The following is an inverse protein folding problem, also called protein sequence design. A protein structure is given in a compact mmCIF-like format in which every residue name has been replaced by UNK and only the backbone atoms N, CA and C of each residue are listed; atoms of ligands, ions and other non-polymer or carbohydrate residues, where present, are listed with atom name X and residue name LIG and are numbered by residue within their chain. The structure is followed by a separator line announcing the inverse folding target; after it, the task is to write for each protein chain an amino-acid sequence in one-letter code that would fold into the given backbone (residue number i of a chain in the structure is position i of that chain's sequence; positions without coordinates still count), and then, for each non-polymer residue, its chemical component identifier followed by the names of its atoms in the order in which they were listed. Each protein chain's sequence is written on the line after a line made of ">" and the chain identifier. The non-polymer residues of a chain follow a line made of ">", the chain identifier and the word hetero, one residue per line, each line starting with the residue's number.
data_IF_937391985908
#
_entry.id   IF_937391985908
#
_cell.length_a   1.000
_cell.length_b   1.000
_cell.length_c   1.000
_cell.angle_alpha   90.00
_cell.angle_beta   90.00
_cell.angle_gamma   90.00
#
_symmetry.space_group_name_H-M   'P 1'
#
loop_
_entity.id
_entity.type
_entity.pdbx_description
1 polymer ?
#
# COMPACT_ATOMS: atom_id res chain seq x y z
N UNK A 1 -4.57 -32.27 2.00
CA UNK A 1 -4.74 -30.95 1.49
C UNK A 1 -4.98 -30.89 -0.05
N UNK A 2 -6.74 -30.76 0.31
CA UNK A 2 -7.14 -31.23 -1.20
C UNK A 2 -7.34 -29.96 -1.84
N UNK A 3 -6.76 -29.83 -3.40
CA UNK A 3 -6.92 -28.54 -4.31
C UNK A 3 -8.17 -28.51 -4.21
N UNK A 4 -8.79 -27.24 -4.46
CA UNK A 4 -10.31 -27.08 -4.68
C UNK A 4 -10.65 -27.43 -6.32
N UNK A 5 -11.28 -27.31 -6.50
CA UNK A 5 -12.35 -28.36 -7.75
C UNK A 5 -12.02 -26.60 -8.82
N UNK A 6 -11.50 -26.72 -9.75
CA UNK A 6 -11.60 -25.90 -11.15
C UNK A 6 -13.04 -25.51 -11.33
N UNK A 7 -13.45 -24.63 -10.72
CA UNK A 7 -14.76 -24.28 -11.03
C UNK A 7 -14.98 -22.95 -12.24
N UNK A 8 -15.23 -23.03 -13.28
CA UNK A 8 -14.85 -22.41 -14.92
C UNK A 8 -15.52 -21.24 -14.36
N UNK A 9 -17.11 -20.79 -13.73
CA UNK A 9 -17.43 -19.50 -13.30
C UNK A 9 -16.46 -18.55 -12.58
N UNK A 10 -15.50 -19.01 -11.27
CA UNK A 10 -14.58 -18.05 -11.41
C UNK A 10 -13.49 -17.56 -12.19
N UNK A 11 -13.06 -18.43 -12.83
CA UNK A 11 -12.11 -18.44 -14.19
C UNK A 11 -13.26 -16.80 -15.30
N UNK A 12 -14.21 -16.82 -15.44
CA UNK A 12 -14.94 -16.00 -16.59
C UNK A 12 -15.17 -14.84 -15.66
N UNK A 13 -15.31 -15.21 -14.46
CA UNK A 13 -15.46 -13.67 -13.38
C UNK A 13 -13.93 -13.07 -13.11
N UNK A 14 -12.51 -13.43 -13.41
CA UNK A 14 -11.92 -12.82 -13.42
C UNK A 14 -11.53 -12.13 -14.80
N UNK A 15 -11.74 -12.68 -15.66
CA UNK A 15 -11.40 -12.50 -17.02
C UNK A 15 -12.49 -11.07 -17.41
N UNK A 16 -13.58 -11.23 -16.57
CA UNK A 16 -14.50 -9.90 -16.78
C UNK A 16 -13.77 -9.08 -16.05
N UNK A 17 -13.66 -9.15 -14.67
CA UNK A 17 -13.29 -8.31 -14.06
C UNK A 17 -12.08 -7.43 -14.36
N UNK A 18 -10.87 -8.44 -14.76
CA UNK A 18 -9.33 -7.61 -15.81
C UNK A 18 -10.45 -6.53 -17.02
N UNK A 19 -11.03 -7.28 -17.98
CA UNK A 19 -11.20 -6.36 -19.03
C UNK A 19 -12.00 -5.16 -18.90
N UNK A 20 -12.69 -4.90 -17.56
CA UNK A 20 -13.71 -3.91 -17.24
C UNK A 20 -12.50 -3.42 -17.02
N UNK A 21 -11.49 -3.34 -15.65
CA UNK A 21 -10.37 -2.64 -15.07
C UNK A 21 -9.43 -1.87 -15.85
N UNK A 22 -9.16 -2.97 -17.28
CA UNK A 22 -7.86 -2.62 -18.49
C UNK A 22 -9.01 -2.08 -19.32
N UNK A 23 -10.06 -2.26 -19.43
CA UNK A 23 -10.62 -1.32 -20.81
C UNK A 23 -10.71 0.39 -20.77
N UNK A 24 -10.40 0.93 -19.82
CA UNK A 24 -10.13 2.56 -19.80
C UNK A 24 -8.76 2.72 -19.99
N UNK A 25 -7.85 1.60 -19.52
CA UNK A 25 -6.93 2.01 -20.04
C UNK A 25 -6.28 1.96 -21.59
N UNK A 26 -7.08 0.96 -21.97
CA UNK A 26 -6.87 0.48 -23.65
C UNK A 26 -7.40 1.84 -24.47
N UNK A 27 -8.64 2.35 -23.89
CA UNK A 27 -9.29 3.59 -24.66
C UNK A 27 -8.52 4.94 -24.83
N UNK A 28 -7.76 5.23 -23.72
CA UNK A 28 -6.39 5.67 -23.84
C UNK A 28 -5.35 5.62 -24.62
N UNK A 29 -5.08 4.58 -24.32
CA UNK A 29 -3.69 3.86 -25.89
C UNK A 29 -4.32 4.04 -27.35
N UNK A 30 -5.73 3.69 -27.08
CA UNK A 30 -6.34 3.96 -28.83
C UNK A 30 -6.51 5.47 -28.83
N UNK A 31 -6.58 6.35 -27.83
CA UNK A 31 -6.89 7.25 -28.24
C UNK A 31 -5.54 8.33 -28.39
N UNK A 32 -4.80 7.63 -27.95
CA UNK A 32 -2.74 8.05 -27.87
C UNK A 32 -2.28 8.51 -29.60
N UNK A 33 -3.53 7.50 -30.32
CA UNK A 33 -3.30 7.38 -31.84
C UNK A 33 -3.94 7.98 -32.48
N UNK A 34 -4.63 8.99 -31.76
CA UNK A 34 -6.01 10.02 -32.37
C UNK A 34 -4.77 11.04 -33.26
N UNK A 35 -5.14 11.27 -34.44
CA UNK A 35 -5.04 12.66 -35.14
C UNK A 35 -5.36 13.82 -34.54
N UNK A 36 -6.70 13.97 -33.99
CA UNK A 36 -7.37 15.08 -33.36
C UNK A 36 -6.94 15.32 -32.15
N UNK A 37 -6.79 16.86 -31.31
CA UNK A 37 -6.33 16.93 -30.29
C UNK A 37 -7.75 16.41 -29.21
N UNK A 38 -8.67 16.99 -29.82
CA UNK A 38 -9.73 16.62 -28.84
C UNK A 38 -10.58 15.19 -29.33
N UNK A 39 -10.88 14.39 -27.84
CA UNK A 39 -11.53 12.90 -28.23
C UNK A 39 -12.92 12.71 -28.78
N UNK A 40 -13.46 14.00 -29.59
CA UNK A 40 -15.08 13.80 -29.68
C UNK A 40 -15.06 13.72 -31.74
N UNK A 41 -13.82 14.00 -32.00
CA UNK A 41 -13.89 13.02 -33.66
C UNK A 41 -12.34 12.35 -33.77
N UNK A 42 -13.30 11.07 -34.00
CA UNK A 42 -12.13 10.10 -34.84
C UNK A 42 -12.01 10.95 -36.19
N UNK A 43 -10.18 11.15 -36.55
CA UNK A 43 -10.21 11.53 -37.67
C UNK A 43 -9.01 10.40 -37.98
N UNK A 44 -8.09 9.87 -37.73
CA UNK A 44 -7.47 8.81 -38.25
C UNK A 44 -6.53 8.20 -36.96
N UNK A 45 -5.93 7.15 -37.79
CA UNK A 45 -4.74 6.85 -36.80
C UNK A 45 -3.43 7.63 -37.32
N UNK A 46 -2.57 7.97 -36.30
CA UNK A 46 -1.80 8.60 -36.46
C UNK A 46 -0.37 8.21 -35.35
N UNK A 47 1.06 7.95 -35.62
CA UNK A 47 2.02 8.05 -34.45
C UNK A 47 2.72 9.40 -34.32
N UNK A 48 2.35 10.45 -35.03
CA UNK A 48 3.20 11.83 -34.98
C UNK A 48 3.45 12.36 -33.16
N UNK A 49 2.52 12.65 -32.68
CA UNK A 49 2.44 12.79 -31.18
C UNK A 49 3.30 11.32 -30.47
N UNK A 50 4.12 10.73 -30.65
CA UNK A 50 5.16 10.02 -30.36
C UNK A 50 6.62 10.65 -30.99
N UNK A 51 6.53 11.31 -31.83
CA UNK A 51 7.64 11.69 -33.14
C UNK A 51 7.64 13.10 -32.36
N UNK A 52 6.65 13.93 -32.29
CA UNK A 52 6.32 15.41 -31.17
C UNK A 52 7.12 14.58 -30.00
N UNK A 53 6.92 14.54 -29.23
CA UNK A 53 7.32 13.56 -27.97
C UNK A 53 9.07 13.17 -27.72
N UNK A 54 9.41 13.06 -29.26
CA UNK A 54 11.07 12.32 -28.92
C UNK A 54 11.75 14.10 -29.45
N UNK A 55 11.25 14.78 -29.65
CA UNK A 55 11.89 16.23 -29.83
C UNK A 55 11.26 17.18 -28.85
N UNK A 56 10.53 16.99 -28.05
CA UNK A 56 10.60 17.76 -26.74
C UNK A 56 11.31 17.67 -25.63
N UNK A 57 12.16 18.15 -25.72
CA UNK A 57 12.96 18.50 -24.27
C UNK A 57 12.43 19.06 -22.88
N UNK A 58 11.50 19.79 -23.12
CA UNK A 58 10.33 20.16 -21.82
C UNK A 58 10.01 19.12 -21.15
N UNK A 59 9.58 17.51 -22.04
CA UNK A 59 8.54 16.96 -21.61
C UNK A 59 9.64 16.02 -21.07
N UNK A 60 10.90 15.62 -21.67
CA UNK A 60 11.49 15.09 -21.07
C UNK A 60 12.47 14.97 -19.54
N UNK A 61 12.58 16.68 -19.81
CA UNK A 61 13.11 17.41 -18.61
C UNK A 61 12.47 17.15 -17.09
N UNK A 62 10.62 17.14 -17.81
CA UNK A 62 9.99 16.92 -16.67
C UNK A 62 9.95 15.76 -16.15
N UNK A 63 9.79 15.01 -16.78
CA UNK A 63 9.85 13.17 -16.63
C UNK A 63 11.26 12.70 -15.66
N UNK A 64 12.41 13.57 -16.10
CA UNK A 64 13.52 13.40 -15.15
C UNK A 64 13.42 13.96 -14.08
N UNK A 65 12.80 14.83 -13.92
CA UNK A 65 12.56 15.86 -12.29
C UNK A 65 11.04 14.98 -11.48
N UNK A 66 10.52 14.49 -12.31
CA UNK A 66 9.52 13.51 -11.20
C UNK A 66 9.96 12.35 -11.03
N UNK A 67 10.76 11.70 -11.65
CA UNK A 67 11.81 10.54 -11.36
C UNK A 67 12.57 10.62 -9.97
N UNK A 68 13.26 11.64 -10.28
CA UNK A 68 13.98 12.30 -9.11
C UNK A 68 13.20 12.55 -7.41
N UNK A 69 11.99 13.21 -8.09
CA UNK A 69 11.22 13.74 -6.92
C UNK A 69 10.75 12.45 -6.32
N UNK A 70 10.34 11.18 -6.96
CA UNK A 70 9.44 10.41 -7.00
C UNK A 70 11.20 9.28 -5.62
N UNK A 71 12.05 8.85 -6.56
CA UNK A 71 13.24 8.23 -6.18
C UNK A 71 13.95 8.75 -4.59
N UNK A 72 14.36 10.41 -4.71
CA UNK A 72 14.18 11.30 -3.34
C UNK A 72 13.16 11.00 -1.87
N UNK A 73 11.64 10.87 -2.44
CA UNK A 73 10.74 11.34 -1.99
C UNK A 73 10.34 10.19 -1.03
N UNK A 74 10.44 8.57 -1.92
CA UNK A 74 9.97 7.48 -1.62
C UNK A 74 11.55 6.77 -0.62
N UNK A 75 13.08 6.90 -0.99
CA UNK A 75 13.89 6.87 -0.20
C UNK A 75 13.83 7.31 1.22
N UNK A 76 13.87 8.87 1.24
CA UNK A 76 13.73 9.55 2.39
C UNK A 76 12.56 9.00 3.34
N UNK A 77 10.85 8.89 2.35
CA UNK A 77 10.26 8.60 3.63
C UNK A 77 10.06 6.96 3.92
N UNK A 78 10.95 5.88 3.08
CA UNK A 78 10.84 4.59 3.63
C UNK A 78 11.84 4.69 5.09
N UNK A 79 12.68 5.31 4.90
CA UNK A 79 14.13 5.29 5.92
C UNK A 79 13.44 6.13 7.22
N UNK A 80 12.73 7.18 6.95
CA UNK A 80 12.36 7.50 8.58
C UNK A 80 10.78 7.05 8.87
N UNK A 81 10.06 6.76 8.01
CA UNK A 81 8.47 6.27 8.11
C UNK A 81 8.83 4.43 8.65
N UNK A 82 9.99 4.22 8.41
CA UNK A 82 10.04 2.52 8.99
C UNK A 82 11.03 2.53 10.70
N UNK A 83 11.68 4.11 10.66
CA UNK A 83 11.78 4.31 11.98
C UNK A 83 10.96 4.76 12.89
N UNK A 84 10.51 5.26 12.77
CA UNK A 84 8.93 6.05 13.50
C UNK A 84 7.82 4.79 13.59
N UNK A 85 7.65 3.97 12.78
CA UNK A 85 6.84 3.03 12.75
C UNK A 85 7.15 1.76 13.63
N UNK A 86 8.56 1.59 13.75
CA UNK A 86 9.38 0.38 15.07
C UNK A 86 9.13 1.19 16.16
N UNK A 87 9.38 2.71 16.35
CA UNK A 87 9.23 3.34 17.55
C UNK A 87 8.18 3.25 18.00
N UNK A 88 6.81 3.33 17.09
CA UNK A 88 5.47 3.11 17.43
C UNK A 88 4.97 2.10 18.22
N UNK A 89 5.31 1.29 17.21
CA UNK A 89 5.37 -0.15 17.56
C UNK A 89 5.68 -0.92 18.89
N UNK A 90 6.91 -0.47 19.36
CA UNK A 90 7.44 -0.71 20.70
C UNK A 90 7.37 0.35 21.96
N UNK A 91 6.39 1.74 21.45
CA UNK A 91 6.08 2.32 22.59
C UNK A 91 4.74 2.02 23.43
N UNK A 92 4.76 1.84 24.17
CA UNK A 92 4.25 1.46 25.91
C UNK A 92 3.21 3.28 26.49
N UNK A 93 3.87 4.12 25.53
CA UNK A 93 3.56 5.57 26.36
C UNK A 93 2.82 5.97 26.54
N UNK A 94 1.55 6.52 27.37
CA UNK A 94 0.80 8.05 27.66
C UNK A 94 0.70 8.97 26.19
N UNK A 95 -0.10 8.78 25.36
CA UNK A 95 0.45 9.46 24.61
C UNK A 95 0.11 8.94 23.07
N UNK A 96 -0.08 7.70 22.85
CA UNK A 96 0.22 6.56 21.66
C UNK A 96 -1.18 7.04 20.64
N UNK A 97 -2.28 7.35 21.36
CA UNK A 97 -3.70 7.30 20.53
C UNK A 97 -3.25 9.04 19.76
N UNK A 98 -2.94 10.00 20.48
CA UNK A 98 -2.53 11.40 20.00
C UNK A 98 -1.99 11.54 18.49
N UNK A 99 -0.40 10.65 18.56
CA UNK A 99 0.04 10.17 17.56
C UNK A 99 -0.01 9.06 16.79
N UNK A 100 -1.04 8.42 17.02
CA UNK A 100 -1.66 7.42 15.89
C UNK A 100 -2.84 8.58 14.86
N UNK A 101 -3.63 9.29 16.05
CA UNK A 101 -4.32 10.11 15.10
C UNK A 101 -3.33 11.61 14.53
N UNK A 102 -2.77 11.86 14.52
CA UNK A 102 -2.26 12.75 13.41
C UNK A 102 -1.34 11.75 12.46
N UNK A 103 -1.30 11.02 12.63
CA UNK A 103 -0.17 9.62 11.51
C UNK A 103 -1.73 9.63 10.44
N UNK A 104 -2.79 8.90 11.18
CA UNK A 104 -3.91 8.65 10.26
C UNK A 104 -4.90 10.00 9.59
N UNK A 105 -4.43 10.98 10.02
CA UNK A 105 -5.30 12.30 9.58
C UNK A 105 -5.16 12.89 7.83
N UNK A 106 -3.53 12.10 7.38
CA UNK A 106 -3.77 12.94 5.99
C UNK A 106 -4.31 11.26 5.67
N UNK A 107 -4.69 10.35 6.12
CA UNK A 107 -5.85 9.45 4.92
C UNK A 107 -7.24 10.27 5.10
N UNK A 108 -7.51 10.69 5.86
CA UNK A 108 -9.06 10.93 6.16
C UNK A 108 -8.79 11.95 5.43
N UNK A 109 -8.86 13.49 5.54
CA UNK A 109 -8.16 14.56 4.70
C UNK A 109 -8.13 14.34 3.04
N UNK A 110 -8.74 14.84 2.60
CA UNK A 110 -8.60 14.58 0.79
C UNK A 110 -7.07 15.23 0.23
N UNK A 111 -6.26 14.55 -0.21
CA UNK A 111 -5.13 15.16 -0.65
C UNK A 111 -4.88 16.51 -1.35
N UNK A 112 -6.00 16.60 -2.26
CA UNK A 112 -6.09 17.98 -2.58
C UNK A 112 -6.13 18.98 -1.66
N UNK A 113 -6.76 18.96 -0.55
CA UNK A 113 -6.38 19.91 0.22
C UNK A 113 -5.28 20.42 1.03
N UNK A 114 -4.76 18.59 1.14
CA UNK A 114 -3.45 19.05 1.80
C UNK A 114 -2.14 19.60 1.22
N UNK A 115 -2.47 19.25 -0.20
CA UNK A 115 -1.26 19.62 -1.58
C UNK A 115 -1.35 21.46 -1.62
N UNK A 116 -2.92 21.86 -1.52
CA UNK A 116 -3.08 23.30 -1.42
C UNK A 116 -3.21 24.07 -0.12
N UNK A 117 -2.67 23.50 1.07
CA UNK A 117 -2.39 23.92 1.99
C UNK A 117 -0.80 23.94 2.58
N UNK A 118 -0.09 23.33 1.39
CA UNK A 118 1.47 22.82 2.17
C UNK A 118 1.65 24.26 0.88
N UNK A 119 0.84 24.36 -0.14
CA UNK A 119 1.79 25.34 -1.12
C UNK A 119 1.06 26.72 -0.58
N UNK A 120 0.11 26.61 0.44
CA UNK A 120 -0.27 27.92 1.13
C UNK A 120 1.19 28.66 1.84
N UNK A 121 1.32 27.04 2.77
CA UNK A 121 2.40 27.26 4.01
C UNK A 121 3.57 27.50 3.33
N UNK A 122 4.13 27.41 2.22
CA UNK A 122 5.72 27.78 1.56
C UNK A 122 5.55 29.30 1.07
N UNK A 123 4.17 29.42 0.35
CA UNK A 123 3.98 30.79 0.26
C UNK A 123 4.21 32.07 1.52
N UNK A 124 3.50 31.42 2.96
CA UNK A 124 3.40 31.97 3.75
C UNK A 124 4.74 32.34 4.05
N UNK A 125 6.11 31.34 4.19
CA UNK A 125 7.22 31.06 4.31
C UNK A 125 8.11 32.27 3.50
N UNK A 126 7.58 32.94 2.54
CA UNK A 126 7.89 33.62 1.07
C UNK A 126 8.97 32.48 0.77
N UNK A 127 8.85 31.74 0.52
CA UNK A 127 9.70 30.71 -0.10
C UNK A 127 9.35 30.37 -2.08
N UNK A 128 9.99 30.75 -2.68
CA UNK A 128 9.98 30.60 -4.17
C UNK A 128 9.46 28.29 -4.38
N UNK A 129 8.37 28.76 -5.36
CA UNK A 129 8.15 27.42 -5.62
C UNK A 129 9.11 26.46 -6.12
N UNK A 130 9.92 25.48 -5.94
CA UNK A 130 11.10 25.04 -6.63
C UNK A 130 10.66 23.49 -6.35
N UNK A 131 11.52 22.52 -6.94
CA UNK A 131 11.65 20.88 -6.87
C UNK A 131 11.74 20.95 -5.74
N UNK A 132 12.69 21.65 -4.90
CA UNK A 132 12.87 21.19 -3.28
C UNK A 132 11.94 21.34 -2.58
N UNK A 133 10.66 22.43 -3.06
CA UNK A 133 9.69 22.38 -1.98
C UNK A 133 9.09 21.16 -2.37
N UNK A 134 8.58 20.95 -3.62
CA UNK A 134 8.04 19.60 -4.11
C UNK A 134 8.64 18.25 -3.15
N UNK A 135 9.88 17.96 -3.26
CA UNK A 135 10.37 16.85 -2.30
C UNK A 135 10.17 16.85 -1.18
N UNK A 136 10.04 18.43 -0.34
CA UNK A 136 9.80 18.14 1.18
C UNK A 136 8.31 17.81 1.55
N UNK A 137 7.14 18.59 0.49
CA UNK A 137 5.70 18.22 0.83
C UNK A 137 5.42 16.67 0.47
N UNK A 138 6.47 16.25 -0.50
CA UNK A 138 6.26 14.39 -0.70
C UNK A 138 6.64 13.74 0.16
N UNK A 139 7.55 13.66 0.93
CA UNK A 139 8.40 13.24 2.16
C UNK A 139 7.42 13.49 3.02
N UNK A 140 6.84 14.51 3.36
CA UNK A 140 5.99 14.98 4.82
C UNK A 140 4.65 14.15 4.49
N UNK A 141 3.65 13.74 3.25
CA UNK A 141 3.04 13.00 2.99
C UNK A 141 3.25 11.63 2.77
N UNK A 142 4.35 10.96 2.39
CA UNK A 142 4.44 9.50 2.41
C UNK A 142 4.80 9.19 4.11
N UNK A 143 5.35 9.82 4.33
CA UNK A 143 5.61 9.51 5.92
C UNK A 143 4.59 8.90 6.54
N UNK A 144 3.90 9.35 6.49
CA UNK A 144 2.55 9.48 7.40
C UNK A 144 1.62 7.51 7.00
N UNK A 145 2.10 7.42 5.56
CA UNK A 145 1.57 6.44 4.85
C UNK A 145 2.39 5.60 5.14
N UNK A 146 3.55 5.24 4.78
CA UNK A 146 4.54 4.54 5.32
C UNK A 146 4.32 3.97 6.95
N UNK A 147 4.12 4.88 7.47
CA UNK A 147 4.35 4.40 9.17
C UNK A 147 2.98 3.35 9.05
N UNK A 148 1.97 3.93 8.76
CA UNK A 148 0.43 3.22 8.75
C UNK A 148 1.21 1.55 8.24
N UNK A 149 1.25 1.43 6.86
CA UNK A 149 1.54 0.45 5.87
C UNK A 149 2.30 -0.60 6.83
N UNK A 150 3.84 0.13 7.23
CA UNK A 150 4.78 -0.64 7.97
C UNK A 150 4.36 -1.27 9.18
N UNK A 151 3.81 -0.30 10.02
CA UNK A 151 2.70 -0.64 11.42
C UNK A 151 1.97 -1.96 11.30
N UNK A 152 1.15 -1.62 10.08
CA UNK A 152 0.11 -2.91 9.63
C UNK A 152 0.59 -4.35 9.36
N UNK A 153 2.09 -4.40 8.67
CA UNK A 153 3.10 -5.30 8.86
C UNK A 153 3.72 -5.57 9.76
N UNK A 154 4.28 -5.23 10.69
CA UNK A 154 4.75 -5.61 12.18
C UNK A 154 3.70 -6.02 12.99
N UNK A 155 2.56 -5.49 13.45
CA UNK A 155 1.25 -6.69 14.05
C UNK A 155 0.80 -7.76 13.44
N UNK A 156 0.94 -7.70 11.61
CA UNK A 156 0.33 -9.17 11.16
C UNK A 156 1.73 -10.13 11.51
N UNK A 157 2.84 -9.52 11.77
CA UNK A 157 3.55 -10.74 12.10
C UNK A 157 4.15 -11.15 13.52
N UNK A 158 3.72 -11.01 14.49
CA UNK A 158 3.51 -10.84 15.89
C UNK A 158 2.46 -12.23 16.09
N UNK A 159 1.19 -11.67 15.25
CA UNK A 159 -0.10 -12.79 15.17
C UNK A 159 0.73 -14.41 15.29
N UNK A 160 1.50 -14.49 14.69
CA UNK A 160 1.54 -16.22 13.91
C UNK A 160 2.11 -16.42 15.25
N UNK A 161 2.86 -16.38 15.46
CA UNK A 161 4.04 -16.96 16.70
C UNK A 161 2.73 -16.68 17.54
N UNK A 162 1.86 -16.51 18.40
CA UNK A 162 1.13 -16.08 19.63
C UNK A 162 -0.12 -16.97 19.28
N UNK A 163 -0.56 -16.84 17.79
CA UNK A 163 -1.12 -18.09 17.59
C UNK A 163 -1.21 -19.61 17.35
N UNK A 164 0.62 -19.82 17.25
CA UNK A 164 0.93 -21.23 17.22
C UNK A 164 0.87 -21.57 18.82
N UNK A 165 1.38 -21.14 19.34
CA UNK A 165 1.36 -21.11 21.07
C UNK A 165 0.22 -21.44 21.76
N UNK A 166 -0.82 -20.61 21.61
CA UNK A 166 -2.59 -20.99 21.78
C UNK A 166 -2.58 -22.65 21.29
N UNK A 167 -2.48 -22.62 20.00
CA UNK A 167 -2.41 -24.45 19.18
C UNK A 167 -1.80 -25.47 19.84
N UNK A 168 -0.78 -25.02 20.40
CA UNK A 168 0.21 -26.23 20.92
C UNK A 168 -0.23 -26.51 22.55
N UNK A 169 -0.82 -25.15 23.01
CA UNK A 169 -1.44 -25.50 24.34
C UNK A 169 -2.61 -25.98 24.62
N UNK A 170 -3.76 -25.66 22.91
CA UNK A 170 -5.08 -26.50 23.64
C UNK A 170 -4.39 -28.09 22.76
N UNK A 171 -3.43 -28.34 22.35
CA UNK A 171 -3.17 -29.77 21.56
C UNK A 171 -2.64 -30.10 22.83
N UNK A 172 -2.04 -30.14 23.60
CA UNK A 172 -1.51 -30.45 25.26
C UNK A 172 -2.70 -30.58 25.86
N UNK A 173 -3.37 -29.56 25.97
CA UNK A 173 -4.99 -29.87 26.82
C UNK A 173 -5.83 -30.92 26.30
N UNK A 174 -5.59 -31.20 25.02
CA UNK A 174 -6.46 -32.52 24.10
C UNK A 174 -5.65 -33.79 24.62
N UNK A 175 -4.40 -33.79 24.31
CA UNK A 175 -3.77 -34.94 24.76
C UNK A 175 -3.59 -35.61 26.34
N UNK A 176 -3.94 -34.91 27.11
CA UNK A 176 -3.73 -35.18 28.32
C UNK A 176 -5.06 -35.17 28.90
N UNK A 177 -6.14 -34.67 28.18
CA UNK A 177 -7.52 -35.21 28.38
C UNK A 177 -8.12 -36.16 27.73
N UNK A 178 -7.33 -36.69 26.48
CA UNK A 178 -7.68 -38.27 26.56
C UNK A 178 -6.76 -38.97 26.96
N UNK A 179 -5.88 -38.53 27.16
CA UNK A 179 -4.94 -39.89 28.45
C UNK A 179 -5.68 -40.23 29.83
N UNK A 180 -6.27 -39.16 30.40
CA UNK A 180 -7.13 -39.57 31.29
C UNK A 180 -8.17 -40.07 31.16
N UNK A 181 -9.03 -39.99 30.24
CA UNK A 181 -10.36 -40.41 29.60
C UNK A 181 -10.20 -42.15 28.98
N UNK A 182 -9.33 -42.43 28.93
CA UNK A 182 -8.93 -43.50 28.21
C UNK A 182 -7.98 -44.43 29.00
N UNK A 183 -7.60 -44.01 30.18
CA UNK A 183 -6.38 -44.77 31.23
C UNK A 183 -6.87 -46.98 31.47
N UNK A 184 -6.57 -47.36 31.37
CA UNK A 184 -7.08 -48.24 31.01
C UNK A 184 -7.19 -49.15 32.81
N UNK A 185 -8.31 -49.55 32.78
CA UNK A 185 -9.07 -49.98 34.34
C UNK A 185 -7.66 -50.95 34.61
N UNK A 186 -7.25 -50.55 36.07
CA UNK A 186 -6.03 -51.56 36.75
C UNK A 186 -6.48 -52.59 37.30
N UNK A 187 -6.10 -53.64 36.57
CA UNK A 187 -6.51 -55.08 36.91
C UNK A 187 -5.73 -55.11 38.47
N UNK A 188 -7.13 -55.42 39.04
CA UNK A 188 -7.29 -55.88 40.47
C UNK A 188 -6.98 -57.39 40.19
N UNK A 189 -5.52 -57.49 40.29
CA UNK A 189 -5.13 -59.00 40.99
C UNK A 189 -5.38 -59.08 42.39
N UNK A 190 -6.61 -59.55 42.91
CA UNK A 190 -7.29 -60.14 43.85
C UNK A 190 -6.24 -61.36 44.69
N UNK A 191 -5.22 -61.45 45.01
CA UNK A 191 -5.10 -62.67 46.18
C UNK A 191 -5.57 -62.29 47.89
#
# INVERSE_FOLDING_TARGET
>A
MAWPRRNSGLGIATVLVFAFLYAPVAVLVILSFNHSRLAAHWTGLTGEWYSVLWHDELIFQSLANSLVVAAVATAASVVFGTMAALVFARSRRRGRATLEAIVYLPLVIPEIVIAVAVVIFFALLAMELSLWTVIIAHITFCISYVIIVVGARLVAHEQPVAVIGILDAADLAFVTVDLAHNAPPRLSLKT
#
